data_IF_935822343101
#
_entry.id   IF_935822343101
#
_cell.length_a   1.000
_cell.length_b   1.000
_cell.length_c   1.000
_cell.angle_alpha   90.00
_cell.angle_beta   90.00
_cell.angle_gamma   90.00
#
_symmetry.space_group_name_H-M   'P 1'
#
loop_
_entity.id
_entity.type
_entity.pdbx_description
1 polymer ?
#
# COMPACT_ATOMS: atom_id res chain seq x y z
N UNK A 1 0.02 12.13 -20.04
CA UNK A 1 -0.38 13.15 -21.81
C UNK A 1 -1.08 14.23 -20.80
N UNK A 2 -0.05 15.15 -21.66
CA UNK A 2 -1.25 16.56 -21.53
C UNK A 2 -1.76 16.82 -22.89
N UNK A 3 -3.24 16.65 -22.50
CA UNK A 3 -4.26 17.52 -23.97
C UNK A 3 -3.53 18.43 -24.04
N UNK A 4 -3.34 18.96 -25.47
CA UNK A 4 -2.92 20.57 -25.92
C UNK A 4 -4.19 21.62 -25.22
N UNK A 5 -2.94 22.00 -23.92
CA UNK A 5 -3.79 23.46 -23.72
C UNK A 5 -4.06 24.97 -24.75
N UNK A 6 -4.27 24.25 -25.88
CA UNK A 6 -4.37 25.58 -27.17
C UNK A 6 -6.21 25.29 -26.87
N UNK A 7 -6.43 26.89 -26.68
CA UNK A 7 -8.12 26.75 -27.00
C UNK A 7 -8.33 26.69 -28.08
N UNK A 8 -9.58 25.62 -28.76
CA UNK A 8 -10.38 25.72 -29.61
C UNK A 8 -10.95 26.81 -30.65
N UNK A 9 -11.03 27.79 -29.69
CA UNK A 9 -11.86 29.02 -29.86
C UNK A 9 -13.13 28.31 -30.20
N UNK A 10 -14.05 27.31 -30.08
CA UNK A 10 -15.43 26.88 -30.17
C UNK A 10 -15.71 26.36 -28.78
N UNK A 11 -16.68 27.12 -28.39
CA UNK A 11 -17.27 27.31 -27.01
C UNK A 11 -17.62 25.98 -26.34
N UNK A 12 -18.14 24.89 -27.12
CA UNK A 12 -18.18 23.82 -26.96
C UNK A 12 -17.42 22.65 -26.75
N UNK A 13 -16.49 22.99 -27.66
CA UNK A 13 -15.19 22.29 -27.57
C UNK A 13 -13.88 22.39 -25.92
N UNK A 14 -14.31 24.01 -25.91
CA UNK A 14 -13.40 24.66 -24.51
C UNK A 14 -14.21 23.94 -23.02
N UNK A 15 -15.58 23.78 -23.68
CA UNK A 15 -16.68 23.69 -22.41
C UNK A 15 -15.90 21.86 -21.77
N UNK A 16 -15.55 21.09 -22.70
CA UNK A 16 -15.73 19.64 -23.20
C UNK A 16 -14.00 19.94 -22.38
N UNK A 17 -13.08 20.36 -23.08
CA UNK A 17 -11.89 20.26 -22.27
C UNK A 17 -11.96 20.91 -20.74
N UNK A 18 -12.93 21.49 -20.49
CA UNK A 18 -12.74 22.38 -19.40
C UNK A 18 -13.45 20.94 -17.73
N UNK A 19 -14.26 20.49 -18.35
CA UNK A 19 -15.09 19.54 -17.51
C UNK A 19 -13.99 18.20 -17.80
N UNK A 20 -13.35 17.54 -18.77
CA UNK A 20 -12.48 16.61 -18.55
C UNK A 20 -10.98 17.15 -17.62
N UNK A 21 -10.71 18.54 -17.78
CA UNK A 21 -9.09 19.04 -17.15
C UNK A 21 -10.06 18.49 -15.36
N UNK A 22 -10.96 18.76 -15.08
CA UNK A 22 -11.61 18.88 -13.72
C UNK A 22 -11.62 17.63 -13.52
N UNK A 23 -12.12 16.57 -14.22
CA UNK A 23 -12.24 15.10 -13.87
C UNK A 23 -10.71 14.68 -13.88
N UNK A 24 -10.21 14.92 -14.35
CA UNK A 24 -8.64 14.43 -14.27
C UNK A 24 -7.89 14.57 -13.50
N UNK A 25 -8.25 16.14 -12.70
CA UNK A 25 -7.81 16.36 -11.49
C UNK A 25 -7.99 15.72 -10.31
N UNK A 26 -9.66 15.69 -10.15
CA UNK A 26 -10.04 14.83 -9.18
C UNK A 26 -10.03 13.45 -9.31
N UNK A 27 -9.41 12.93 -10.49
CA UNK A 27 -8.96 11.61 -10.54
C UNK A 27 -7.64 11.21 -10.12
N UNK A 28 -6.82 11.95 -10.14
CA UNK A 28 -5.25 12.08 -9.65
C UNK A 28 -5.06 12.45 -8.28
N UNK A 29 -6.02 13.65 -7.68
CA UNK A 29 -6.26 13.55 -6.47
C UNK A 29 -6.72 12.71 -5.56
N UNK A 30 -7.63 12.07 -5.93
CA UNK A 30 -7.84 10.53 -5.25
C UNK A 30 -7.02 9.33 -5.55
N UNK A 31 -6.23 9.13 -6.61
CA UNK A 31 -5.21 8.64 -6.53
C UNK A 31 -4.42 8.81 -5.32
N UNK A 32 -3.51 9.79 -5.55
CA UNK A 32 -2.49 10.48 -4.55
C UNK A 32 -3.22 10.76 -3.37
N UNK A 33 -4.50 10.73 -2.66
CA UNK A 33 -4.44 10.32 -1.37
C UNK A 33 -5.17 9.00 -0.93
N UNK A 34 -5.29 7.88 -1.84
CA UNK A 34 -5.18 6.63 -2.13
C UNK A 34 -3.40 5.72 -1.63
N UNK A 35 -2.70 6.71 -2.26
CA UNK A 35 -1.56 5.85 -1.89
C UNK A 35 -0.85 6.56 -1.19
N UNK A 36 -1.26 7.59 -0.44
CA UNK A 36 -0.83 7.98 0.83
C UNK A 36 -1.41 7.21 1.95
N UNK A 37 -2.88 6.77 2.08
CA UNK A 37 -3.02 6.62 3.11
C UNK A 37 -2.86 4.62 2.89
N UNK A 38 -2.79 3.97 1.97
CA UNK A 38 -1.90 2.95 1.36
C UNK A 38 -0.54 3.00 2.43
N UNK A 39 0.24 3.90 2.36
CA UNK A 39 1.92 3.91 2.90
C UNK A 39 1.38 4.12 4.25
N UNK A 40 0.72 5.21 4.75
CA UNK A 40 0.53 5.29 6.37
C UNK A 40 0.36 4.10 7.07
N UNK A 41 -0.74 3.13 6.52
CA UNK A 41 -0.99 2.16 7.26
C UNK A 41 -0.21 0.69 6.52
N UNK A 42 1.14 1.37 5.98
CA UNK A 42 1.97 -0.22 5.93
C UNK A 42 2.94 0.09 7.35
N UNK A 43 1.64 -0.98 8.47
CA UNK A 43 2.35 -0.89 9.64
C UNK A 43 3.86 0.00 10.42
N UNK A 44 4.12 -0.08 11.44
CA UNK A 44 5.59 0.35 11.75
C UNK A 44 6.19 -1.26 12.20
N UNK A 45 7.11 -1.66 11.61
CA UNK A 45 8.22 -3.52 11.88
C UNK A 45 8.04 -3.00 13.54
N UNK A 46 7.04 -3.80 14.06
CA UNK A 46 7.55 -3.92 15.63
C UNK A 46 8.81 -4.13 16.44
N UNK A 47 9.03 -3.20 17.05
CA UNK A 47 10.62 -3.75 17.50
C UNK A 47 10.36 -5.30 18.51
N UNK A 48 11.35 -5.71 18.50
CA UNK A 48 11.49 -7.06 19.37
C UNK A 48 12.76 -7.12 19.95
N UNK A 49 12.86 -7.63 21.15
CA UNK A 49 14.11 -7.62 22.07
C UNK A 49 14.62 -9.13 21.65
N UNK A 50 16.23 -9.79 21.79
CA UNK A 50 16.66 -10.92 21.43
C UNK A 50 15.92 -11.63 22.85
N UNK A 51 15.07 -12.97 22.31
CA UNK A 51 14.78 -13.65 23.94
C UNK A 51 13.58 -13.11 24.58
N UNK A 52 13.10 -12.27 23.48
CA UNK A 52 10.94 -12.29 23.63
C UNK A 52 10.71 -13.38 23.52
N UNK A 53 9.40 -13.25 23.64
CA UNK A 53 8.07 -14.44 23.40
C UNK A 53 7.21 -13.62 22.75
N UNK A 54 7.23 -14.21 21.09
CA UNK A 54 6.57 -13.43 20.42
C UNK A 54 5.44 -14.52 19.24
N UNK A 55 4.15 -13.80 19.32
CA UNK A 55 3.13 -14.85 18.66
C UNK A 55 3.96 -14.99 17.32
N UNK A 56 4.22 -15.78 15.97
CA UNK A 56 4.17 -15.36 14.49
C UNK A 56 2.88 -15.05 14.05
N UNK A 57 2.58 -14.20 12.87
CA UNK A 57 1.49 -14.47 12.31
C UNK A 57 2.01 -15.17 11.02
N UNK A 58 0.85 -16.81 11.17
CA UNK A 58 0.61 -17.83 10.39
C UNK A 58 0.81 -17.52 8.91
N UNK A 59 0.62 -16.04 8.56
CA UNK A 59 0.95 -15.95 6.91
C UNK A 59 2.07 -15.66 6.80
N UNK A 60 2.83 -15.50 7.14
CA UNK A 60 4.09 -15.19 7.12
C UNK A 60 5.37 -16.35 7.40
N UNK A 61 4.72 -17.24 7.75
CA UNK A 61 5.67 -18.65 7.56
C UNK A 61 4.83 -20.05 6.45
N UNK A 62 5.48 -20.10 5.90
CA UNK A 62 5.09 -21.43 5.14
C UNK A 62 5.17 -22.66 5.86
N UNK A 63 3.78 -22.65 6.03
CA UNK A 63 3.43 -24.09 6.70
C UNK A 63 3.40 -25.52 6.03
N UNK A 64 3.46 -26.49 6.19
CA UNK A 64 3.79 -27.75 5.55
C UNK A 64 2.16 -28.72 5.84
N UNK A 65 1.19 -27.65 5.34
CA UNK A 65 -0.20 -27.81 5.52
C UNK A 65 -0.98 -27.93 3.78
N UNK A 66 -1.92 -29.05 3.74
CA UNK A 66 -2.33 -29.11 2.45
C UNK A 66 -3.07 -27.94 2.40
N UNK A 67 -3.73 -27.41 3.11
CA UNK A 67 -4.65 -25.67 2.58
C UNK A 67 -4.02 -24.88 3.63
N UNK A 68 -3.84 -23.51 3.21
CA UNK A 68 -3.32 -22.56 3.65
C UNK A 68 -4.68 -21.84 3.97
N UNK A 69 -5.48 -22.35 4.04
CA UNK A 69 -7.32 -21.89 4.32
C UNK A 69 -7.44 -22.34 5.96
N UNK A 70 -7.14 -23.56 6.43
CA UNK A 70 -6.99 -24.37 7.42
C UNK A 70 -5.54 -24.02 8.60
N UNK A 71 -4.59 -22.87 8.41
CA UNK A 71 -3.70 -23.13 8.75
C UNK A 71 -4.29 -21.66 10.10
N UNK A 72 -3.62 -21.91 11.02
CA UNK A 72 -3.26 -21.34 12.75
C UNK A 72 -3.05 -19.81 12.13
N UNK A 73 -4.09 -18.69 12.20
CA UNK A 73 -3.38 -17.46 11.75
C UNK A 73 -2.29 -16.70 13.05
N UNK A 74 -2.29 -17.56 14.06
CA UNK A 74 -1.35 -17.47 14.87
C UNK A 74 -0.54 -18.54 15.44
N UNK A 75 1.15 -18.54 15.32
CA UNK A 75 1.67 -19.60 15.71
C UNK A 75 2.11 -19.55 16.77
N UNK A 76 2.57 -21.06 17.86
CA UNK A 76 2.82 -20.87 19.10
C UNK A 76 4.17 -20.00 19.50
N UNK A 77 4.26 -19.54 20.77
CA UNK A 77 5.19 -18.63 21.35
C UNK A 77 6.77 -19.04 20.68
N UNK A 78 7.50 -18.02 19.95
CA UNK A 78 8.70 -18.54 19.41
C UNK A 78 9.48 -17.47 20.59
N UNK A 79 10.88 -18.09 19.92
CA UNK A 79 11.77 -17.07 20.80
C UNK A 79 12.57 -16.41 19.61
N UNK A 80 12.34 -14.64 19.40
CA UNK A 80 13.17 -13.91 18.80
C UNK A 80 14.36 -14.27 19.12
N UNK A 81 15.45 -14.55 17.73
CA UNK A 81 16.63 -15.38 17.70
C UNK A 81 17.61 -14.09 17.07
N UNK A 82 16.87 -13.32 16.23
CA UNK A 82 18.15 -12.32 15.46
C UNK A 82 16.87 -11.16 14.76
N UNK A 83 17.48 -9.57 14.80
CA UNK A 83 16.75 -8.55 14.78
C UNK A 83 16.88 -8.25 13.45
N UNK A 84 16.83 -8.83 12.17
CA UNK A 84 17.16 -8.22 10.59
C UNK A 84 16.97 -6.51 11.09
N UNK A 85 18.47 -5.65 10.22
CA UNK A 85 18.02 -4.71 9.83
C UNK A 85 17.62 -4.04 8.95
N UNK A 86 16.36 -3.34 9.41
CA UNK A 86 15.39 -2.33 8.55
C UNK A 86 16.05 -2.55 7.37
N UNK A 87 15.66 -2.24 5.97
CA UNK A 87 16.31 -2.44 4.94
C UNK A 87 15.45 -0.65 4.59
N UNK A 88 16.28 0.49 4.32
CA UNK A 88 15.72 1.50 3.97
C UNK A 88 15.68 1.59 2.42
N UNK A 89 14.41 0.96 2.04
CA UNK A 89 14.07 1.54 0.34
C UNK A 89 14.34 2.98 0.33
N UNK A 90 15.73 2.97 -0.78
CA UNK A 90 16.05 4.26 -1.21
C UNK A 90 14.77 4.78 -2.14
#
# INVERSE_FOLDING_TARGET
>A
MNPSNVPANVPEADNVADTLAREWKEAESALRLSKERMTRNQGTVPEYSIGEKVWLDGKNVELRTNSSKLDPNVLAPSKSLRKSPATPTA
#
